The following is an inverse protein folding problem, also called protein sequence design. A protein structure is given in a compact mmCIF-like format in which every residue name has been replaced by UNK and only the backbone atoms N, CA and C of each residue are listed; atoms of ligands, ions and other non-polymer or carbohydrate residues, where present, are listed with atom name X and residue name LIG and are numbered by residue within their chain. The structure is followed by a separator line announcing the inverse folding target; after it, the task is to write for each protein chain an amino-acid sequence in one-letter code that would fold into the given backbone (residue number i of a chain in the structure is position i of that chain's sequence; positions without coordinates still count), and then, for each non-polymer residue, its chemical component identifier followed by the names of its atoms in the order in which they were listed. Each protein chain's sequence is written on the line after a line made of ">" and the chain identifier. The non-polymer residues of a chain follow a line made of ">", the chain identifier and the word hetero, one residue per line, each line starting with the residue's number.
data_IF_387873127530
#
_entry.id   IF_387873127530
#
_cell.length_a   1.000
_cell.length_b   1.000
_cell.length_c   1.000
_cell.angle_alpha   90.00
_cell.angle_beta   90.00
_cell.angle_gamma   90.00
#
_symmetry.space_group_name_H-M   'P 1'
#
loop_
_entity.id
_entity.type
_entity.pdbx_description
1 polymer ?
#
# COMPACT_ATOMS: atom_id res chain seq x y z
N UNK A 1 21.07 -18.18 -38.10
CA UNK A 1 19.68 -18.26 -37.94
C UNK A 1 18.63 -18.01 -39.14
N UNK A 2 17.58 -18.89 -39.33
CA UNK A 2 16.50 -19.17 -40.71
C UNK A 2 16.15 -17.32 -40.53
N UNK A 3 16.51 -16.53 -41.41
CA UNK A 3 15.33 -15.31 -41.44
C UNK A 3 14.22 -16.09 -42.41
N UNK A 4 12.98 -15.11 -42.30
CA UNK A 4 11.83 -15.20 -42.74
C UNK A 4 11.82 -14.54 -44.36
N UNK A 5 11.31 -15.25 -45.24
CA UNK A 5 11.53 -14.48 -46.53
C UNK A 5 10.31 -13.84 -46.98
N UNK A 6 10.32 -12.90 -47.88
CA UNK A 6 9.34 -12.43 -48.67
C UNK A 6 8.19 -13.27 -49.08
N UNK A 7 8.50 -14.62 -49.82
CA UNK A 7 7.49 -15.67 -50.21
C UNK A 7 6.44 -15.67 -48.63
N UNK A 8 7.57 -16.17 -47.86
CA UNK A 8 6.93 -17.06 -46.50
C UNK A 8 5.64 -15.87 -45.90
N UNK A 9 6.16 -14.68 -46.25
CA UNK A 9 5.70 -13.29 -45.00
C UNK A 9 4.29 -13.07 -46.20
N UNK A 10 4.61 -13.29 -47.20
CA UNK A 10 3.59 -12.63 -48.22
C UNK A 10 2.13 -14.11 -48.25
N UNK A 11 2.79 -14.70 -47.66
CA UNK A 11 1.62 -16.40 -48.01
C UNK A 11 1.15 -16.48 -46.28
N UNK A 12 1.67 -15.72 -45.41
CA UNK A 12 1.28 -15.57 -44.31
C UNK A 12 -0.22 -14.79 -44.54
N UNK A 13 0.29 -13.35 -45.12
CA UNK A 13 -0.92 -12.21 -45.09
C UNK A 13 -1.65 -12.85 -45.83
N UNK A 14 -1.42 -13.39 -47.09
CA UNK A 14 -2.49 -14.24 -47.60
C UNK A 14 -3.27 -15.01 -46.88
N UNK A 15 -2.59 -15.97 -46.35
CA UNK A 15 -3.56 -16.68 -45.35
C UNK A 15 -4.93 -16.01 -44.26
N UNK A 16 -4.16 -14.85 -44.22
CA UNK A 16 -5.17 -14.00 -42.98
C UNK A 16 -5.91 -13.28 -43.55
N UNK A 17 -5.82 -12.83 -44.89
CA UNK A 17 -7.03 -12.03 -45.50
C UNK A 17 -7.84 -13.18 -45.91
N UNK A 18 -7.65 -14.23 -45.92
CA UNK A 18 -8.83 -15.24 -46.94
C UNK A 18 -9.47 -15.89 -45.44
N UNK A 19 -8.90 -16.30 -44.34
CA UNK A 19 -9.09 -16.34 -42.99
C UNK A 19 -10.04 -15.28 -42.31
N UNK A 20 -9.73 -13.77 -42.37
CA UNK A 20 -10.72 -13.00 -42.19
C UNK A 20 -11.77 -12.52 -43.23
N UNK A 21 -11.62 -13.42 -44.19
CA UNK A 21 -13.26 -12.95 -45.21
C UNK A 21 -12.52 -11.84 -46.21
N UNK A 22 -11.55 -11.13 -46.33
CA UNK A 22 -11.14 -9.76 -47.18
C UNK A 22 -10.95 -11.01 -48.61
N UNK A 23 -12.21 -11.21 -49.27
CA UNK A 23 -12.18 -11.98 -50.26
C UNK A 23 -11.03 -11.21 -51.33
N UNK A 24 -11.54 -10.08 -51.40
CA UNK A 24 -11.30 -9.41 -52.83
C UNK A 24 -9.63 -8.88 -52.52
N UNK A 25 -9.13 -8.65 -51.22
CA UNK A 25 -7.74 -8.37 -50.80
C UNK A 25 -6.98 -9.48 -51.02
N UNK A 26 -7.10 -10.64 -50.30
CA UNK A 26 -6.62 -11.75 -50.51
C UNK A 26 -6.08 -12.49 -51.85
N UNK A 27 -7.50 -12.02 -52.99
CA UNK A 27 -7.41 -12.84 -54.44
C UNK A 27 -6.43 -11.28 -55.18
N UNK A 28 -6.65 -9.94 -54.82
CA UNK A 28 -5.53 -9.49 -55.54
C UNK A 28 -3.43 -9.48 -54.80
N UNK A 29 -3.76 -9.76 -53.63
CA UNK A 29 -2.34 -10.01 -52.88
C UNK A 29 -1.92 -11.33 -53.77
N UNK A 30 -3.30 -12.35 -53.82
CA UNK A 30 -2.56 -13.88 -54.51
C UNK A 30 -1.79 -13.63 -55.82
N UNK A 31 -2.55 -12.80 -56.75
CA UNK A 31 -2.29 -12.59 -57.84
C UNK A 31 -0.86 -11.73 -57.94
N UNK A 32 -0.75 -10.67 -57.11
CA UNK A 32 0.51 -10.02 -57.57
C UNK A 32 1.34 -10.43 -56.55
N UNK A 33 1.66 -10.98 -55.35
CA UNK A 33 2.69 -11.62 -54.63
C UNK A 33 2.86 -13.20 -55.89
N UNK A 34 1.93 -13.39 -56.31
CA UNK A 34 2.63 -15.09 -57.16
C UNK A 34 2.40 -16.04 -56.25
N UNK A 35 1.49 -15.79 -55.41
CA UNK A 35 1.28 -17.27 -54.51
C UNK A 35 0.87 -18.66 -54.93
N UNK A 36 0.10 -18.16 -56.16
CA UNK A 36 -0.09 -19.39 -57.09
C UNK A 36 1.06 -20.62 -57.36
N UNK A 37 2.53 -19.84 -57.58
CA UNK A 37 3.71 -20.07 -57.86
C UNK A 37 4.79 -20.47 -56.90
N UNK A 38 4.53 -20.00 -55.42
CA UNK A 38 4.95 -20.72 -54.63
C UNK A 38 5.13 -21.88 -53.79
N UNK A 39 6.51 -22.64 -53.23
CA UNK A 39 6.28 -23.73 -53.20
C UNK A 39 5.87 -24.20 -51.98
N UNK A 40 4.62 -23.45 -51.43
CA UNK A 40 4.42 -23.40 -49.40
C UNK A 40 3.35 -24.21 -49.71
N UNK A 41 3.37 -25.73 -49.43
CA UNK A 41 2.03 -26.42 -48.91
C UNK A 41 1.28 -25.73 -47.94
N UNK A 42 -0.24 -25.15 -48.60
CA UNK A 42 -0.82 -24.33 -47.72
C UNK A 42 -1.70 -25.34 -46.41
N UNK A 43 -1.73 -26.88 -46.54
CA UNK A 43 -2.01 -27.58 -45.81
C UNK A 43 -0.80 -28.05 -44.19
N UNK A 44 0.14 -27.38 -44.19
CA UNK A 44 0.97 -27.52 -43.29
C UNK A 44 1.11 -26.36 -42.44
N UNK A 45 0.69 -24.70 -43.53
CA UNK A 45 0.40 -23.27 -42.82
C UNK A 45 -1.01 -23.85 -41.46
N UNK A 46 -0.89 -23.66 -40.33
CA UNK A 46 -1.98 -23.68 -39.77
C UNK A 46 -3.20 -22.20 -39.72
N UNK A 47 -4.19 -22.25 -39.81
CA UNK A 47 -5.21 -21.16 -39.40
C UNK A 47 -4.74 -20.12 -38.22
N UNK A 48 -4.41 -18.98 -38.42
CA UNK A 48 -4.09 -17.95 -37.45
C UNK A 48 -2.38 -17.58 -37.44
N UNK A 49 -1.87 -18.22 -37.80
CA UNK A 49 -0.56 -18.46 -38.19
C UNK A 49 0.06 -17.12 -37.93
N UNK A 50 -0.60 -15.85 -39.19
CA UNK A 50 0.02 -14.97 -38.98
C UNK A 50 -0.10 -14.18 -37.60
N UNK A 51 -1.14 -14.17 -37.03
CA UNK A 51 -1.68 -13.64 -35.60
C UNK A 51 -1.12 -14.09 -34.65
N UNK A 52 -0.60 -16.16 -34.38
CA UNK A 52 -0.07 -16.59 -33.19
C UNK A 52 1.90 -15.97 -33.44
N UNK A 53 2.26 -15.75 -35.09
CA UNK A 53 3.82 -14.93 -34.82
C UNK A 53 3.59 -13.83 -34.60
N UNK A 54 2.98 -13.20 -34.97
CA UNK A 54 2.51 -11.27 -34.47
C UNK A 54 3.04 -11.55 -33.14
N UNK A 55 1.68 -12.10 -31.91
CA UNK A 55 1.47 -12.38 -30.53
C UNK A 55 2.62 -13.06 -30.11
N UNK A 56 3.31 -13.78 -30.76
CA UNK A 56 4.78 -14.29 -30.40
C UNK A 56 5.99 -13.28 -30.25
N UNK A 57 5.94 -12.60 -31.41
CA UNK A 57 6.78 -11.44 -31.16
C UNK A 57 6.64 -10.34 -30.24
N UNK A 58 5.65 -10.09 -30.25
CA UNK A 58 5.00 -9.05 -29.04
C UNK A 58 5.50 -9.28 -27.91
N UNK A 59 5.40 -10.89 -27.44
CA UNK A 59 5.58 -11.26 -26.04
C UNK A 59 7.13 -11.45 -25.61
N UNK A 60 8.00 -11.72 -27.43
CA UNK A 60 9.38 -11.71 -27.28
C UNK A 60 9.96 -10.35 -26.87
N UNK A 61 9.42 -9.21 -27.68
CA UNK A 61 9.68 -7.65 -27.20
C UNK A 61 9.55 -7.35 -25.89
N UNK A 62 8.21 -7.95 -25.34
CA UNK A 62 7.93 -7.85 -24.29
C UNK A 62 9.01 -8.54 -22.38
N UNK A 63 9.73 -9.38 -23.19
CA UNK A 63 10.21 -10.23 -22.73
C UNK A 63 11.73 -9.80 -22.41
N UNK A 64 12.37 -9.36 -23.75
CA UNK A 64 13.49 -8.49 -24.18
C UNK A 64 13.29 -7.13 -23.25
N UNK A 65 12.18 -6.25 -23.13
CA UNK A 65 12.07 -5.56 -22.09
C UNK A 65 12.41 -5.54 -20.56
N UNK A 66 11.83 -6.57 -20.45
CA UNK A 66 11.44 -7.19 -18.56
C UNK A 66 13.26 -7.74 -18.04
N UNK A 67 13.91 -7.99 -19.41
CA UNK A 67 15.22 -9.05 -19.23
C UNK A 67 16.31 -8.28 -18.92
N UNK A 68 16.08 -6.99 -19.59
CA UNK A 68 17.35 -5.65 -19.59
C UNK A 68 17.69 -5.59 -17.86
N UNK A 69 17.12 -5.57 -17.17
CA UNK A 69 17.68 -5.00 -15.64
C UNK A 69 18.59 -5.89 -15.17
N UNK A 70 19.23 -5.58 -15.76
CA UNK A 70 20.30 -6.70 -15.11
C UNK A 70 20.38 -8.38 -14.26
N UNK A 71 21.73 -9.31 -14.44
CA UNK A 71 21.46 -10.53 -13.59
C UNK A 71 21.56 -10.44 -12.27
N UNK A 72 21.22 -9.09 -11.44
CA UNK A 72 21.35 -8.89 -10.33
C UNK A 72 19.58 -9.01 -9.67
N UNK A 73 18.43 -8.64 -10.55
CA UNK A 73 17.13 -8.78 -10.40
C UNK A 73 16.20 -9.78 -11.08
N UNK A 74 16.77 -11.13 -10.71
CA UNK A 74 15.44 -12.11 -10.99
C UNK A 74 14.70 -12.86 -10.66
N UNK A 75 14.12 -11.81 -9.47
CA UNK A 75 13.12 -11.62 -8.31
C UNK A 75 12.36 -10.41 -9.02
N UNK A 76 12.41 -9.57 -9.95
CA UNK A 76 11.31 -8.64 -10.15
C UNK A 76 10.28 -8.97 -10.76
N UNK A 77 8.91 -8.78 -10.18
CA UNK A 77 8.26 -9.22 -11.32
C UNK A 77 8.08 -8.57 -12.63
N UNK A 78 7.36 -9.86 -13.66
CA UNK A 78 7.47 -9.05 -15.04
C UNK A 78 6.09 -8.53 -15.12
N UNK A 79 6.58 -7.17 -15.48
CA UNK A 79 5.46 -6.12 -16.10
C UNK A 79 4.80 -6.71 -17.61
N UNK A 80 3.60 -6.18 -17.51
CA UNK A 80 2.66 -6.30 -18.90
C UNK A 80 2.68 -4.88 -19.52
N UNK A 81 2.82 -5.17 -21.15
CA UNK A 81 2.89 -3.72 -21.75
C UNK A 81 1.21 -3.94 -21.94
N UNK A 82 0.90 -2.56 -22.65
CA UNK A 82 -0.23 -2.46 -23.50
C UNK A 82 0.03 -3.00 -25.08
N UNK A 83 -0.39 -3.57 -25.79
CA UNK A 83 -0.18 -4.10 -27.14
C UNK A 83 0.14 -3.10 -28.10
N UNK A 84 -0.29 -2.01 -27.95
CA UNK A 84 -0.02 -0.89 -28.97
C UNK A 84 1.20 0.03 -28.48
N UNK A 85 1.69 -0.35 -27.04
CA UNK A 85 3.39 -0.08 -26.98
C UNK A 85 4.28 -0.83 -26.99
N UNK A 86 3.63 -1.87 -27.25
CA UNK A 86 4.68 -2.96 -28.02
C UNK A 86 4.74 -3.04 -29.16
N UNK A 87 3.86 -2.39 -30.14
CA UNK A 87 3.79 -2.02 -31.28
C UNK A 87 4.60 -0.82 -32.04
N UNK A 88 4.47 0.39 -30.98
CA UNK A 88 4.52 1.82 -31.24
C UNK A 88 5.93 2.09 -30.69
N UNK A 89 6.71 1.39 -29.69
CA UNK A 89 7.54 1.98 -29.08
C UNK A 89 9.46 0.55 -29.23
N UNK A 90 10.24 1.01 -29.12
CA UNK A 90 11.26 0.52 -28.79
C UNK A 90 11.75 -0.29 -27.48
N UNK A 91 12.55 -1.16 -27.68
CA UNK A 91 12.76 -2.10 -26.09
C UNK A 91 13.67 -1.34 -25.45
N UNK A 92 13.98 -0.12 -25.55
CA UNK A 92 14.52 0.61 -24.35
C UNK A 92 13.78 1.35 -23.78
N UNK A 93 12.86 2.07 -24.75
CA UNK A 93 11.56 3.43 -24.59
C UNK A 93 10.89 2.61 -23.91
N UNK A 94 10.33 1.29 -24.18
CA UNK A 94 9.46 0.02 -22.75
C UNK A 94 10.56 0.13 -21.59
N UNK A 95 11.65 -0.06 -21.67
CA UNK A 95 12.35 -0.51 -20.56
C UNK A 95 12.68 0.85 -19.58
N UNK A 96 12.33 2.12 -20.19
CA UNK A 96 12.08 3.31 -19.40
C UNK A 96 10.97 3.63 -18.43
N UNK A 97 10.25 3.24 -19.56
CA UNK A 97 8.44 3.53 -19.08
C UNK A 97 8.47 2.29 -17.87
N UNK A 98 8.93 1.34 -18.13
CA UNK A 98 9.03 0.26 -17.16
C UNK A 98 9.83 0.64 -15.88
N UNK A 99 10.54 1.06 -16.13
CA UNK A 99 11.04 2.21 -14.79
C UNK A 99 10.51 3.10 -14.07
N UNK A 100 9.89 3.80 -15.18
CA UNK A 100 9.07 4.83 -13.89
C UNK A 100 8.38 4.28 -13.44
N UNK A 101 7.47 3.89 -14.03
CA UNK A 101 5.65 2.52 -13.40
C UNK A 101 6.44 2.03 -12.15
N UNK A 102 7.67 1.36 -12.15
CA UNK A 102 7.67 0.76 -10.67
C UNK A 102 8.50 1.96 -10.06
N UNK A 103 9.16 2.92 -10.53
CA UNK A 103 9.49 3.77 -9.34
C UNK A 103 8.10 4.21 -8.59
N UNK A 104 6.98 4.88 -9.62
CA UNK A 104 5.92 5.80 -9.07
C UNK A 104 5.06 4.34 -8.08
N UNK A 105 5.38 3.26 -8.21
CA UNK A 105 4.36 2.58 -7.55
C UNK A 105 5.26 2.29 -5.75
N UNK A 106 6.67 1.93 -6.33
CA UNK A 106 7.77 2.41 -5.37
C UNK A 106 6.70 3.56 -4.04
N UNK A 107 6.78 4.54 -4.75
CA UNK A 107 6.69 6.04 -3.85
C UNK A 107 4.99 5.74 -3.41
N UNK A 108 4.33 5.64 -4.27
CA UNK A 108 2.55 5.03 -3.80
C UNK A 108 3.15 4.25 -2.27
N UNK A 109 3.80 3.27 -2.73
CA UNK A 109 3.63 2.11 -1.08
C UNK A 109 4.53 2.79 0.23
N UNK A 110 5.60 3.44 0.05
CA UNK A 110 6.04 4.64 0.88
C UNK A 110 5.12 5.09 1.46
N UNK A 111 4.22 6.57 0.35
CA UNK A 111 3.53 7.39 1.04
C UNK A 111 2.60 6.62 2.13
N UNK A 112 1.67 5.27 1.20
CA UNK A 112 0.67 4.34 2.04
C UNK A 112 1.54 3.84 3.29
N UNK A 113 2.88 3.44 4.00
CA UNK A 113 3.43 3.27 5.04
C UNK A 113 3.85 4.03 5.86
N UNK A 114 3.72 5.60 5.48
CA UNK A 114 4.12 6.78 5.87
C UNK A 114 2.72 7.49 6.64
N UNK A 115 1.77 7.39 5.78
CA UNK A 115 0.23 7.48 6.03
C UNK A 115 0.18 6.34 7.12
N UNK A 116 0.10 5.09 7.15
CA UNK A 116 -0.22 4.17 8.58
C UNK A 116 0.32 4.68 9.60
N UNK A 117 1.99 5.20 9.21
CA UNK A 117 2.53 5.35 10.83
C UNK A 117 2.25 6.58 11.29
N UNK A 118 1.52 7.64 10.84
CA UNK A 118 1.41 8.96 11.03
C UNK A 118 -0.31 8.55 11.94
N UNK A 119 -1.21 8.02 11.77
CA UNK A 119 -1.89 6.86 11.99
C UNK A 119 -2.13 6.46 13.62
N UNK A 120 -0.88 5.38 13.53
CA UNK A 120 -0.17 5.09 14.45
C UNK A 120 -0.24 5.87 15.43
N UNK A 121 0.56 7.05 15.16
CA UNK A 121 1.48 8.32 15.82
C UNK A 121 0.40 8.89 16.68
N UNK A 122 -0.35 9.61 15.96
CA UNK A 122 -1.61 10.05 16.59
C UNK A 122 -2.11 9.25 17.44
N UNK A 123 -2.75 8.10 17.08
CA UNK A 123 -3.33 6.89 17.73
C UNK A 123 -2.46 7.08 19.54
N UNK A 124 -1.31 6.95 19.46
CA UNK A 124 -0.13 6.89 20.70
C UNK A 124 -0.85 7.94 21.42
N UNK A 125 -0.49 9.26 21.06
CA UNK A 125 -0.45 10.31 21.36
C UNK A 125 -1.59 10.75 21.93
N UNK A 126 -2.87 10.31 21.54
CA UNK A 126 -4.61 10.21 21.77
C UNK A 126 -4.39 8.90 23.24
N UNK A 127 -3.95 8.31 23.06
CA UNK A 127 -3.52 6.75 24.42
C UNK A 127 -2.33 7.93 25.60
N UNK A 128 -1.81 8.27 25.41
CA UNK A 128 -0.82 8.85 26.46
C UNK A 128 -1.60 10.35 27.00
N UNK A 129 -2.05 11.57 26.08
CA UNK A 129 -3.09 12.05 26.78
C UNK A 129 -4.41 11.51 27.56
N UNK A 130 -4.71 10.54 27.33
CA UNK A 130 -5.86 10.24 28.10
C UNK A 130 -5.22 9.39 29.28
N UNK A 131 -4.21 9.01 29.26
CA UNK A 131 -3.04 8.33 30.68
C UNK A 131 -3.04 9.25 31.35
N UNK A 132 -2.36 10.39 31.16
CA UNK A 132 -2.02 11.49 31.61
C UNK A 132 -3.16 12.27 32.86
N UNK A 133 -4.29 12.28 31.96
CA UNK A 133 -5.18 12.75 32.45
C UNK A 133 -5.45 12.21 33.46
N UNK A 134 -5.94 10.89 33.62
CA UNK A 134 -6.12 10.13 34.51
C UNK A 134 -5.63 9.49 35.97
N UNK A 135 -4.21 10.13 35.28
CA UNK A 135 -2.91 9.98 36.26
C UNK A 135 -3.36 11.54 37.37
N UNK A 136 -3.66 12.52 36.33
CA UNK A 136 -3.57 14.00 37.05
C UNK A 136 -5.01 13.46 38.01
N UNK A 137 -6.61 13.35 37.32
CA UNK A 137 -7.67 13.25 38.19
C UNK A 137 -7.18 12.32 39.29
N UNK A 138 -6.20 10.98 39.24
CA UNK A 138 -5.94 10.56 40.81
C UNK A 138 -5.42 11.52 41.99
N UNK A 139 -4.21 11.76 41.34
CA UNK A 139 -3.03 12.96 42.10
C UNK A 139 -4.64 13.88 43.11
N UNK A 140 -5.04 14.42 42.05
CA UNK A 140 -6.25 15.90 42.57
C UNK A 140 -7.08 14.90 43.70
N UNK A 141 -7.77 14.22 43.35
CA UNK A 141 -8.67 12.96 43.90
C UNK A 141 -7.81 12.85 45.80
N UNK A 142 -6.85 12.17 45.71
CA UNK A 142 -5.61 12.01 46.58
C UNK A 142 -5.49 13.11 47.60
N UNK A 143 -5.22 14.18 47.00
CA UNK A 143 -4.95 15.49 47.72
C UNK A 143 -6.09 16.07 48.15
N UNK A 144 -7.33 15.79 47.61
CA UNK A 144 -8.77 16.44 48.27
C UNK A 144 -8.78 15.12 49.46
N UNK A 145 -8.56 13.81 49.26
CA UNK A 145 -8.84 13.56 50.49
C UNK A 145 -8.07 14.02 51.54
N UNK A 146 -6.60 13.90 51.65
CA UNK A 146 -5.34 14.80 52.24
C UNK A 146 -6.06 15.69 52.94
N UNK A 147 -6.52 16.82 52.56
CA UNK A 147 -7.05 18.05 53.13
C UNK A 147 -8.37 17.47 53.90
N UNK A 148 -9.33 16.60 53.39
CA UNK A 148 -10.39 16.72 54.46
C UNK A 148 -10.13 15.82 55.55
N UNK A 149 -9.01 14.71 55.69
CA UNK A 149 -8.72 14.02 56.60
C UNK A 149 -7.62 15.37 57.72
N UNK A 150 -6.71 15.93 57.17
CA UNK A 150 -6.20 17.50 57.80
C UNK A 150 -7.31 18.06 58.92
N UNK A 151 -8.66 18.56 57.72
CA UNK A 151 -9.52 18.93 58.45
C UNK A 151 -9.99 18.56 59.69
N UNK A 152 -10.47 17.32 59.89
CA UNK A 152 -11.11 16.46 60.35
C UNK A 152 -10.29 15.96 61.67
N UNK A 153 -8.88 15.98 61.28
CA UNK A 153 -7.86 16.20 62.41
C UNK A 153 -7.70 17.21 63.14
N UNK A 154 -8.09 18.43 62.73
CA UNK A 154 -7.96 19.68 63.20
C UNK A 154 -9.28 20.04 64.08
N UNK A 155 -10.37 19.78 63.33
CA UNK A 155 -11.44 19.83 64.06
C UNK A 155 -11.71 18.68 65.27
N UNK A 156 -10.84 17.38 65.28
CA UNK A 156 -10.94 16.27 66.16
C UNK A 156 -10.37 17.22 67.50
N UNK A 157 -8.98 17.75 67.30
CA UNK A 157 -8.12 18.40 67.94
C UNK A 157 -8.62 19.38 68.68
N UNK A 158 -9.28 20.48 68.09
CA UNK A 158 -10.22 21.65 68.82
C UNK A 158 -11.11 21.06 69.53
N UNK A 159 -11.62 19.97 69.50
CA UNK A 159 -12.87 19.48 70.02
C UNK A 159 -11.83 18.53 71.66
N UNK A 160 -11.17 18.08 71.72
CA UNK A 160 -10.11 17.43 72.35
C UNK A 160 -9.96 18.62 73.13
N UNK A 161 -9.47 20.02 72.77
CA UNK A 161 -8.83 21.35 73.94
C UNK A 161 -9.88 21.95 74.18
N UNK A 162 -11.80 21.70 73.78
CA UNK A 162 -12.84 22.22 74.30
C UNK A 162 -12.93 21.88 75.14
N UNK A 163 -13.15 20.27 75.31
CA UNK A 163 -13.18 19.18 76.50
C UNK A 163 -12.22 19.04 77.52
N UNK A 164 -11.05 19.56 77.78
CA UNK A 164 -10.15 19.88 78.59
C UNK A 164 -10.57 21.02 78.88
N UNK A 165 -10.79 22.12 78.51
CA UNK A 165 -10.85 23.42 78.81
C UNK A 165 -12.22 22.86 79.87
N UNK A 166 -13.04 22.54 79.43
CA UNK A 166 -14.28 22.18 79.96
C UNK A 166 -13.87 21.08 81.52
N UNK A 167 -13.06 20.60 80.93
CA UNK A 167 -13.00 19.41 82.27
C UNK A 167 -12.00 20.48 83.95
N UNK A 168 -11.54 21.45 83.27
CA UNK A 168 -10.76 22.24 84.29
C UNK A 168 -11.76 23.69 84.56
N UNK A 169 -12.74 23.72 83.84
CA UNK A 169 -13.15 24.64 84.43
C UNK A 169 -14.56 23.79 85.56
N UNK A 170 -14.71 22.60 85.21
CA UNK A 170 -15.25 21.71 85.92
C UNK A 170 -14.64 21.07 87.09
N UNK A 171 -13.16 21.43 87.53
CA UNK A 171 -12.17 21.45 88.66
C UNK A 171 -12.12 22.70 89.33
N UNK A 172 -12.53 23.77 88.60
CA UNK A 172 -12.29 24.95 89.52
C UNK A 172 -13.95 25.21 90.28
N UNK A 173 -14.66 24.69 89.28
CA UNK A 173 -16.51 24.72 90.21
C UNK A 173 -16.35 24.04 91.30
N UNK A 174 -15.42 22.50 91.31
CA UNK A 174 -15.04 21.98 92.94
C UNK A 174 -14.76 22.53 93.79
N UNK A 175 -13.72 23.07 93.56
CA UNK A 175 -12.83 23.53 94.44
C UNK A 175 -13.53 24.82 95.40
N UNK A 176 -14.68 25.45 94.57
CA UNK A 176 -15.27 26.34 94.99
C UNK A 176 -16.52 25.85 96.29
N UNK A 177 -17.08 24.53 95.92
CA UNK A 177 -17.77 24.06 96.82
C UNK A 177 -17.58 23.16 97.56
N UNK A 178 -16.47 22.99 98.32
CA UNK A 178 -15.72 22.78 99.58
C UNK A 178 -15.36 23.64 100.38
N UNK A 179 -15.86 24.68 100.27
CA UNK A 179 -15.48 25.74 101.75
C UNK A 179 -17.36 26.24 102.31
N UNK A 180 -17.45 24.98 102.92
CA UNK A 180 -17.75 25.52 104.46
C UNK A 180 -17.99 23.93 105.42
#
# INVERSE_FOLDING_TARGET
>A
MSSLTSVELNFLIFRYLQESGFTHAAFTLGYEAGINKCNIDGNMVPLGALVKFVQKGLHYMEMEANLSNGAADIDEDFSFFQPLDLISKDVNELQVMLRESKRKERDKEKDRERSKENEKEVEREHDGDRSRMKDKDRHEKQKEREREREKMERENEREREKIEREALEGERLKHDNFGI
#
